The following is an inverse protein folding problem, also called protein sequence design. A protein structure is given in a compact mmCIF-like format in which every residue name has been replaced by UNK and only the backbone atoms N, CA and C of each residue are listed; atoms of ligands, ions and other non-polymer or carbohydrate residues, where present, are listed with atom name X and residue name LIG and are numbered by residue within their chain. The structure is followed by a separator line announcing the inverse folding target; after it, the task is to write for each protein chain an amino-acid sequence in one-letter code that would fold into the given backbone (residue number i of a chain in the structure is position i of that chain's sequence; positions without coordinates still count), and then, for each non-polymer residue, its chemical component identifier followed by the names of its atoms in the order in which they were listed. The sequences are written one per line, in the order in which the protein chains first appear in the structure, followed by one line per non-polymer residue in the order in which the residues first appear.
data_IF_177872312411
#
_entry.id   IF_177872312411
#
_cell.length_a   1.000
_cell.length_b   1.000
_cell.length_c   1.000
_cell.angle_alpha   90.00
_cell.angle_beta   90.00
_cell.angle_gamma   90.00
#
_symmetry.space_group_name_H-M   'P 1'
#
loop_
_entity.id
_entity.type
_entity.pdbx_description
1 polymer ?
#
# COMPACT_ATOMS: atom_id res chain seq x y z
N UNK A 1 32.53 -21.57 -7.00
CA UNK A 1 31.08 -21.24 -7.04
C UNK A 1 30.83 -20.74 -8.25
N UNK A 2 29.94 -21.14 -8.95
CA UNK A 2 29.48 -20.41 -10.58
C UNK A 2 28.49 -19.34 -10.18
N UNK A 3 28.94 -18.05 -10.38
CA UNK A 3 27.83 -16.92 -9.70
C UNK A 3 26.95 -17.59 -11.21
N UNK A 4 25.39 -17.54 -10.67
CA UNK A 4 24.38 -17.69 -11.31
C UNK A 4 23.79 -16.60 -11.92
N UNK A 5 23.58 -16.35 -12.99
CA UNK A 5 23.14 -14.90 -14.04
C UNK A 5 22.01 -14.32 -12.63
N UNK A 6 22.26 -13.17 -12.24
CA UNK A 6 21.19 -12.64 -11.43
C UNK A 6 20.05 -12.48 -12.57
N UNK A 7 18.72 -12.91 -11.65
CA UNK A 7 17.25 -13.43 -12.10
C UNK A 7 16.50 -11.97 -12.43
N UNK A 8 17.36 -10.91 -12.32
CA UNK A 8 16.62 -9.84 -12.14
C UNK A 8 17.37 -8.94 -13.53
N UNK A 9 16.79 -8.51 -14.62
CA UNK A 9 16.96 -7.46 -15.51
C UNK A 9 16.39 -6.33 -15.15
N UNK A 10 16.76 -4.88 -15.71
CA UNK A 10 15.99 -3.45 -15.35
C UNK A 10 15.56 -3.53 -17.22
N UNK A 11 14.38 -2.90 -17.08
CA UNK A 11 13.98 -2.12 -17.75
C UNK A 11 13.31 -0.69 -18.09
N UNK A 12 13.62 0.10 -18.74
CA UNK A 12 12.68 1.26 -18.64
C UNK A 12 11.62 1.37 -19.71
N UNK A 13 10.58 1.71 -19.45
CA UNK A 13 9.47 2.54 -19.96
C UNK A 13 9.70 4.25 -19.77
N UNK A 14 8.93 4.67 -20.89
CA UNK A 14 8.43 6.39 -20.30
C UNK A 14 7.71 6.52 -20.14
N UNK A 15 7.97 7.77 -19.37
CA UNK A 15 6.64 8.30 -18.00
C UNK A 15 6.25 9.22 -18.90
N UNK A 16 6.81 9.80 -20.31
CA UNK A 16 6.19 11.19 -21.20
C UNK A 16 7.03 12.45 -20.54
N UNK A 17 7.63 12.70 -19.23
CA UNK A 17 8.49 13.48 -19.29
C UNK A 17 10.32 12.90 -18.65
N UNK A 18 11.21 12.40 -19.42
CA UNK A 18 12.18 11.02 -19.19
C UNK A 18 13.56 12.20 -19.01
N UNK A 19 12.88 13.58 -19.34
CA UNK A 19 14.30 14.81 -18.98
C UNK A 19 13.82 14.84 -17.58
N UNK A 20 13.00 15.12 -16.58
CA UNK A 20 12.93 15.50 -15.38
C UNK A 20 11.78 15.67 -14.11
N UNK A 21 10.60 14.15 -15.29
CA UNK A 21 9.48 13.53 -14.25
C UNK A 21 8.63 14.75 -13.69
N UNK A 22 8.70 14.51 -12.58
CA UNK A 22 7.55 15.82 -11.86
C UNK A 22 7.54 16.93 -12.08
N UNK A 23 9.45 17.25 -11.67
CA UNK A 23 9.25 18.72 -12.16
C UNK A 23 9.03 19.20 -13.45
N UNK A 24 9.33 18.50 -14.84
CA UNK A 24 9.14 18.69 -15.59
C UNK A 24 8.01 19.01 -16.37
N UNK A 25 6.64 18.21 -15.56
CA UNK A 25 5.35 18.30 -15.48
C UNK A 25 5.02 18.81 -14.42
N UNK A 26 5.22 20.04 -14.01
CA UNK A 26 5.14 21.35 -13.05
C UNK A 26 4.09 20.70 -11.44
N UNK A 27 3.11 19.74 -12.33
CA UNK A 27 2.57 18.99 -10.74
C UNK A 27 2.35 17.88 -11.07
N UNK A 28 2.28 16.88 -9.87
CA UNK A 28 2.15 15.41 -9.54
C UNK A 28 0.86 14.45 -10.78
N UNK A 29 -0.46 15.79 -10.69
CA UNK A 29 -0.91 15.45 -11.43
C UNK A 29 -1.25 15.20 -13.20
N UNK A 30 -0.76 16.37 -13.61
CA UNK A 30 -0.35 16.50 -14.93
C UNK A 30 0.99 15.21 -15.06
N UNK A 31 1.85 14.90 -14.82
CA UNK A 31 2.73 14.02 -14.76
C UNK A 31 1.70 12.45 -14.44
N UNK A 32 1.03 12.48 -13.39
CA UNK A 32 0.43 11.18 -13.53
C UNK A 32 -0.10 10.50 -14.59
N UNK A 33 -1.09 11.47 -15.25
CA UNK A 33 -1.86 11.98 -16.54
C UNK A 33 -1.08 11.36 -17.49
N UNK A 34 0.09 12.01 -17.88
CA UNK A 34 0.69 11.69 -18.89
C UNK A 34 1.52 10.66 -18.95
N UNK A 35 2.05 9.95 -17.76
CA UNK A 35 2.49 8.92 -17.69
C UNK A 35 1.69 7.87 -17.72
N UNK A 36 0.01 7.74 -17.66
CA UNK A 36 -0.84 6.81 -18.06
C UNK A 36 -1.03 6.98 -19.58
N UNK A 37 -1.02 7.68 -20.26
CA UNK A 37 -0.85 8.00 -21.85
C UNK A 37 -0.06 6.90 -22.58
N UNK A 38 1.75 7.76 -21.58
CA UNK A 38 2.74 7.07 -22.54
C UNK A 38 3.08 5.43 -22.30
N UNK A 39 2.42 5.33 -20.98
CA UNK A 39 3.15 4.23 -19.87
C UNK A 39 2.26 2.58 -20.66
N UNK A 40 0.73 2.86 -21.52
CA UNK A 40 0.30 2.49 -21.85
C UNK A 40 0.50 1.81 -23.24
N UNK A 41 1.39 2.48 -23.88
CA UNK A 41 2.30 2.66 -24.84
C UNK A 41 3.81 1.82 -24.67
N UNK A 42 4.35 2.24 -23.69
CA UNK A 42 5.83 1.91 -23.91
C UNK A 42 6.02 0.82 -22.94
N UNK A 43 5.05 0.36 -21.98
CA UNK A 43 5.11 -1.09 -21.36
C UNK A 43 4.26 -1.96 -22.78
N UNK A 44 3.24 -2.05 -23.61
CA UNK A 44 3.38 -2.56 -24.65
C UNK A 44 4.04 -3.31 -25.05
N UNK A 45 5.06 -1.92 -25.79
CA UNK A 45 6.29 -2.15 -26.57
C UNK A 45 7.56 -2.78 -26.13
N UNK A 46 7.79 -2.66 -24.71
CA UNK A 46 8.45 -3.18 -24.05
C UNK A 46 7.98 -5.37 -23.69
N UNK A 47 7.18 -4.79 -23.66
CA UNK A 47 6.63 -6.59 -23.61
C UNK A 47 7.02 -7.19 -24.67
N UNK A 48 6.63 -6.81 -25.89
CA UNK A 48 6.75 -7.20 -27.70
C UNK A 48 8.16 -6.93 -28.16
N UNK A 49 9.00 -6.34 -27.30
CA UNK A 49 10.42 -5.90 -27.52
C UNK A 49 10.96 -7.34 -26.53
N UNK A 50 10.91 -7.75 -25.55
CA UNK A 50 10.77 -8.96 -25.00
C UNK A 50 10.44 -10.03 -25.34
N UNK A 51 9.16 -10.12 -25.96
CA UNK A 51 8.99 -11.92 -26.79
C UNK A 51 10.01 -11.83 -27.90
N UNK A 52 10.00 -10.75 -28.19
CA UNK A 52 11.26 -10.98 -29.47
C UNK A 52 12.71 -11.33 -29.13
N UNK A 53 13.05 -11.01 -28.38
CA UNK A 53 14.38 -10.97 -27.27
C UNK A 53 14.45 -12.79 -27.41
N UNK A 54 13.25 -13.74 -27.39
CA UNK A 54 13.42 -14.87 -26.18
C UNK A 54 13.05 -15.01 -25.30
N UNK A 55 12.70 -13.82 -24.32
CA UNK A 55 12.38 -13.65 -22.84
C UNK A 55 10.76 -13.11 -23.12
N UNK A 56 9.78 -14.18 -23.28
CA UNK A 56 8.24 -13.42 -23.26
C UNK A 56 7.62 -13.19 -21.97
N UNK A 57 6.99 -12.24 -21.48
CA UNK A 57 6.54 -11.88 -20.28
C UNK A 57 5.30 -12.80 -19.76
N UNK A 58 5.32 -13.54 -18.76
CA UNK A 58 4.07 -14.25 -18.36
C UNK A 58 3.19 -13.31 -17.29
N UNK A 59 3.89 -12.47 -16.59
CA UNK A 59 2.73 -12.05 -15.95
C UNK A 59 3.16 -10.69 -15.59
N UNK A 60 2.44 -9.94 -15.18
CA UNK A 60 2.53 -8.27 -14.62
C UNK A 60 2.42 -8.31 -12.86
N UNK A 61 3.22 -7.69 -12.58
CA UNK A 61 2.80 -7.63 -10.98
C UNK A 61 3.00 -5.96 -10.64
N UNK A 62 1.92 -5.24 -10.65
CA UNK A 62 2.04 -3.94 -10.53
C UNK A 62 1.29 -3.23 -9.33
N UNK A 63 1.64 -2.11 -9.14
CA UNK A 63 1.28 -1.14 -7.96
C UNK A 63 -0.30 -0.35 -8.28
N UNK A 64 -0.98 -0.81 -8.01
CA UNK A 64 -2.14 -0.75 -8.14
C UNK A 64 -2.51 1.01 -8.29
N UNK A 65 -2.14 1.98 -7.68
CA UNK A 65 -1.75 3.40 -7.95
C UNK A 65 -1.73 3.41 -9.31
N UNK A 66 -1.10 2.49 -10.33
CA UNK A 66 -1.39 2.25 -11.38
C UNK A 66 -2.23 1.81 -12.32
N UNK A 67 -3.32 1.91 -11.93
CA UNK A 67 -4.49 0.93 -12.66
C UNK A 67 -4.58 0.81 -14.25
N UNK A 68 -4.10 1.43 -14.72
CA UNK A 68 -4.15 1.33 -16.34
C UNK A 68 -2.96 0.11 -16.50
N UNK A 69 -1.85 -0.64 -15.67
CA UNK A 69 -1.03 -1.35 -15.95
C UNK A 69 -1.90 -2.85 -16.25
N UNK A 70 -2.61 -3.15 -15.78
CA UNK A 70 -3.67 -4.33 -15.84
C UNK A 70 -4.49 -4.50 -17.14
N UNK A 71 -4.98 -3.56 -17.68
CA UNK A 71 -5.49 -3.28 -19.02
C UNK A 71 -4.34 -3.56 -19.86
N UNK A 72 -3.07 -3.41 -19.54
CA UNK A 72 -1.58 -3.34 -20.74
C UNK A 72 -1.60 -5.02 -20.45
N UNK A 73 -1.74 -5.87 -19.40
CA UNK A 73 -1.57 -7.06 -19.10
C UNK A 73 -2.88 -7.77 -19.91
N UNK A 74 -3.82 -7.22 -19.75
CA UNK A 74 -5.20 -8.04 -20.42
C UNK A 74 -4.83 -7.67 -22.33
N UNK A 75 -4.66 -6.75 -22.51
CA UNK A 75 -4.43 -6.79 -24.26
C UNK A 75 -3.50 -7.76 -24.90
N UNK A 76 -2.55 -8.16 -23.71
CA UNK A 76 -1.73 -9.46 -23.82
C UNK A 76 -1.93 -10.77 -23.56
N UNK A 77 -3.06 -10.79 -22.97
CA UNK A 77 -3.26 -12.58 -22.52
C UNK A 77 -2.34 -12.37 -20.94
N UNK A 78 -1.59 -11.57 -20.43
CA UNK A 78 -1.06 -12.12 -19.42
C UNK A 78 -1.42 -12.00 -17.74
N UNK A 79 -1.17 -12.93 -17.10
CA UNK A 79 -1.16 -12.90 -15.43
C UNK A 79 -1.20 -11.39 -15.06
N UNK A 80 -1.85 -10.87 -14.42
CA UNK A 80 -1.78 -9.87 -13.88
C UNK A 80 -1.63 -9.64 -12.16
N UNK A 81 -0.92 -9.02 -11.56
CA UNK A 81 -1.16 -9.33 -9.77
C UNK A 81 -0.83 -7.91 -9.15
N UNK A 82 -2.09 -7.29 -8.83
CA UNK A 82 -2.06 -6.04 -8.10
C UNK A 82 -1.46 -6.43 -6.94
N UNK A 83 -0.39 -5.62 -6.85
CA UNK A 83 0.56 -5.53 -5.59
C UNK A 83 0.57 -4.13 -4.75
N UNK A 84 -0.42 -3.70 -3.50
CA UNK A 84 -0.93 -2.83 -2.69
C UNK A 84 0.58 -2.75 -1.43
N UNK A 85 0.81 -2.11 -1.96
CA UNK A 85 2.26 -1.53 -1.03
C UNK A 85 2.05 -0.37 0.16
N UNK A 86 0.75 0.11 0.42
CA UNK A 86 0.12 0.65 1.57
C UNK A 86 -0.42 0.01 2.72
N UNK A 87 -0.80 0.47 3.83
CA UNK A 87 -1.10 -0.32 4.92
C UNK A 87 -2.32 -0.54 4.77
N UNK A 88 -3.05 -2.04 5.11
CA UNK A 88 -4.01 -2.13 4.63
C UNK A 88 -5.63 -1.20 5.46
N UNK A 89 -5.14 -0.69 6.38
CA UNK A 89 -5.88 0.29 7.37
C UNK A 89 -6.11 1.65 6.15
N UNK A 90 -5.11 1.96 5.53
CA UNK A 90 -4.69 3.15 4.83
C UNK A 90 -5.69 2.59 3.45
N UNK A 91 -5.70 1.66 2.77
CA UNK A 91 -6.53 1.14 1.69
C UNK A 91 -7.48 1.42 2.40
N UNK A 92 -8.37 0.87 2.95
CA UNK A 92 -9.84 0.42 3.39
C UNK A 92 -10.04 2.41 3.99
N UNK A 93 -9.42 3.20 4.44
CA UNK A 93 -9.75 4.49 4.10
C UNK A 93 -10.53 5.19 2.51
N UNK A 94 -9.04 4.86 1.73
CA UNK A 94 -9.41 5.30 0.39
C UNK A 94 -10.31 4.31 -0.30
N UNK A 95 -10.72 3.21 0.06
CA UNK A 95 -12.13 2.94 -0.12
C UNK A 95 -12.74 3.16 -0.19
N UNK A 96 -13.43 3.35 1.36
CA UNK A 96 -14.58 3.93 1.41
C UNK A 96 -14.54 5.32 1.57
N UNK A 97 -13.78 5.94 0.86
CA UNK A 97 -13.83 7.27 0.55
C UNK A 97 -14.01 7.49 -1.05
N UNK A 98 -13.28 6.23 -1.74
CA UNK A 98 -14.09 6.44 -3.20
C UNK A 98 -15.90 5.98 -3.23
N UNK A 99 -16.22 5.08 -1.75
CA UNK A 99 -17.98 4.64 -2.19
C UNK A 99 -18.41 6.07 -1.64
N UNK A 100 -17.97 6.50 -0.92
CA UNK A 100 -18.77 8.23 -0.26
C UNK A 100 -19.19 7.83 1.09
N UNK A 101 -18.72 6.93 1.85
CA UNK A 101 -18.89 6.14 2.55
C UNK A 101 -18.29 6.80 3.89
N UNK A 102 -17.09 7.30 3.93
CA UNK A 102 -16.43 8.39 5.01
C UNK A 102 -16.38 9.87 4.06
N UNK A 103 -16.56 10.57 4.70
CA UNK A 103 -16.95 11.88 4.06
C UNK A 103 -15.89 12.93 5.10
N UNK A 104 -14.89 13.47 3.75
CA UNK A 104 -13.63 14.29 3.86
C UNK A 104 -14.07 15.87 3.88
N UNK A 105 -13.16 16.46 4.02
CA UNK A 105 -13.29 17.61 3.92
C UNK A 105 -12.30 18.07 2.48
N UNK A 106 -13.92 19.17 2.08
CA UNK A 106 -14.03 20.36 2.78
C UNK A 106 -15.89 20.38 2.75
N UNK A 107 -16.36 19.03 2.28
CA UNK A 107 -17.84 19.07 3.00
C UNK A 107 -18.31 19.20 4.41
N UNK A 108 -18.50 17.78 4.72
CA UNK A 108 -18.69 17.82 6.08
C UNK A 108 -17.87 16.14 6.63
N UNK A 109 -17.05 16.77 8.06
CA UNK A 109 -16.07 15.92 8.46
C UNK A 109 -17.02 14.94 9.75
N UNK A 110 -16.50 14.09 9.39
CA UNK A 110 -16.86 12.88 10.92
C UNK A 110 -16.26 13.27 11.45
N UNK A 111 -16.98 13.75 12.94
CA UNK A 111 -16.23 13.89 14.12
C UNK A 111 -15.42 12.66 14.35
N UNK A 112 -16.37 11.61 14.56
CA UNK A 112 -15.88 9.93 14.83
C UNK A 112 -15.69 9.13 13.68
N UNK A 113 -14.77 8.64 13.01
CA UNK A 113 -15.27 7.48 12.21
C UNK A 113 -15.31 6.08 12.34
N UNK A 114 -16.22 5.37 11.94
CA UNK A 114 -16.93 4.24 11.79
C UNK A 114 -16.13 3.45 10.73
N UNK A 115 -14.68 2.89 10.54
CA UNK A 115 -14.21 2.30 9.41
C UNK A 115 -14.37 0.65 9.56
N UNK A 116 -15.39 -0.06 8.38
CA UNK A 116 -15.93 -1.37 8.02
C UNK A 116 -14.33 -2.23 8.61
N UNK A 117 -14.35 -2.81 9.41
CA UNK A 117 -13.63 -3.92 9.62
C UNK A 117 -12.64 -3.38 10.65
N UNK A 118 -12.62 -2.23 11.54
CA UNK A 118 -11.69 -1.84 12.62
C UNK A 118 -12.79 -1.89 13.33
N UNK A 119 -12.03 -2.65 14.63
CA UNK A 119 -12.91 -2.58 16.16
C UNK A 119 -12.89 -1.64 16.86
N UNK A 120 -12.70 -0.63 16.59
CA UNK A 120 -11.96 1.05 16.89
C UNK A 120 -12.63 2.42 16.05
N UNK A 121 -13.48 3.21 16.75
CA UNK A 121 -13.52 4.52 15.80
C UNK A 121 -12.30 5.34 15.23
N UNK A 122 -12.06 6.14 15.07
CA UNK A 122 -10.79 6.19 13.86
C UNK A 122 -10.93 8.17 14.19
N UNK A 123 -10.25 8.99 14.43
CA UNK A 123 -10.63 10.37 14.32
C UNK A 123 -10.00 10.49 13.13
N UNK A 124 -10.37 12.34 12.41
CA UNK A 124 -10.20 12.80 11.77
C UNK A 124 -8.36 12.88 11.34
N UNK A 125 -7.47 13.07 12.60
CA UNK A 125 -6.67 13.10 12.51
C UNK A 125 -5.53 12.01 12.55
N UNK A 126 -6.16 10.94 12.28
CA UNK A 126 -5.40 9.52 12.38
C UNK A 126 -5.80 9.16 10.61
N UNK A 127 -6.62 10.08 9.96
CA UNK A 127 -6.80 9.96 8.51
C UNK A 127 -5.74 9.92 7.85
N UNK A 128 -5.45 9.98 6.58
CA UNK A 128 -4.11 10.40 5.90
C UNK A 128 -4.30 11.73 5.51
N UNK A 129 -3.39 12.29 5.18
CA UNK A 129 -3.43 14.12 5.10
C UNK A 129 -3.95 13.90 3.64
N UNK A 130 -3.60 13.37 2.76
CA UNK A 130 -3.74 13.23 1.49
C UNK A 130 -5.31 13.08 1.23
N UNK A 131 -6.36 12.57 2.10
CA UNK A 131 -7.94 13.19 1.56
C UNK A 131 -8.47 13.79 3.25
N UNK A 132 -7.90 14.12 4.29
CA UNK A 132 -8.04 14.39 5.17
C UNK A 132 -7.82 16.65 4.61
N UNK A 133 -6.71 16.77 4.49
CA UNK A 133 -6.06 17.85 3.64
C UNK A 133 -5.25 18.09 2.60
N UNK A 134 -6.10 17.53 1.55
CA UNK A 134 -5.82 17.39 0.34
C UNK A 134 -4.92 18.66 -0.18
N UNK A 135 -3.66 18.55 -0.84
CA UNK A 135 -3.13 19.55 -1.48
C UNK A 135 -3.51 19.55 -3.39
N UNK A 136 -4.64 18.68 -3.50
CA UNK A 136 -4.83 18.80 -5.11
C UNK A 136 -6.62 17.60 -5.06
N UNK A 137 -7.40 18.18 -5.16
CA UNK A 137 -8.56 16.65 -5.74
C UNK A 137 -8.19 16.00 -6.65
N UNK A 138 -7.26 15.81 -7.66
CA UNK A 138 -6.75 15.04 -8.52
C UNK A 138 -5.83 14.22 -7.91
N UNK A 139 -5.22 14.40 -7.12
CA UNK A 139 -4.28 13.89 -6.42
C UNK A 139 -5.07 12.84 -5.09
N UNK A 140 -6.23 13.35 -5.03
CA UNK A 140 -6.85 12.65 -3.98
C UNK A 140 -8.10 11.47 -4.96
N UNK A 141 -8.61 12.03 -6.44
CA UNK A 141 -8.97 11.05 -7.82
C UNK A 141 -8.02 10.11 -7.60
N UNK A 142 -6.72 10.01 -8.29
CA UNK A 142 -5.73 9.56 -8.52
C UNK A 142 -5.73 8.56 -7.08
N UNK A 143 -5.14 8.31 -5.85
CA UNK A 143 -5.27 7.40 -4.41
C UNK A 143 -6.28 6.58 -4.81
N UNK A 144 -7.53 7.17 -4.63
CA UNK A 144 -8.87 6.18 -4.60
C UNK A 144 -9.18 5.42 -5.78
N UNK A 145 -8.80 6.20 -7.49
CA UNK A 145 -8.94 5.51 -8.49
C UNK A 145 -8.15 3.92 -8.27
N UNK A 146 -7.21 3.52 -7.59
CA UNK A 146 -6.89 2.42 -7.56
C UNK A 146 -7.75 1.40 -7.36
N UNK A 147 -8.56 1.24 -7.00
CA UNK A 147 -9.75 0.37 -7.03
C UNK A 147 -10.74 0.27 -7.95
N UNK A 148 -10.48 0.87 -8.87
CA UNK A 148 -11.76 0.94 -10.26
C UNK A 148 -11.63 0.03 -11.25
N UNK A 149 -10.67 -0.56 -10.85
CA UNK A 149 -10.94 -1.78 -11.82
C UNK A 149 -9.69 -3.31 -11.38
N UNK A 150 -9.71 -3.17 -10.10
CA UNK A 150 -9.37 -4.27 -9.29
C UNK A 150 -9.29 -5.94 -9.92
N UNK A 151 -10.88 -5.68 -10.36
CA UNK A 151 -11.42 -6.99 -10.48
C UNK A 151 -11.12 -7.38 -11.87
N UNK A 152 -10.81 -6.44 -12.70
CA UNK A 152 -9.50 -7.14 -13.57
C UNK A 152 -8.32 -8.00 -13.30
N UNK A 153 -7.74 -7.49 -12.02
CA UNK A 153 -6.55 -7.95 -11.44
C UNK A 153 -6.57 -10.16 -11.32
N UNK A 154 -5.91 -10.95 -11.18
CA UNK A 154 -6.41 -12.05 -11.19
C UNK A 154 -5.67 -12.01 -9.87
N UNK A 155 -4.93 -11.67 -9.62
CA UNK A 155 -3.86 -11.83 -7.67
C UNK A 155 -4.55 -10.62 -7.37
N UNK A 156 -4.59 -10.34 -5.99
CA UNK A 156 -4.06 -9.17 -5.42
C UNK A 156 -3.63 -9.89 -4.44
N UNK A 157 -1.92 -9.25 -4.40
CA UNK A 157 -1.10 -9.45 -3.19
C UNK A 157 -1.01 -8.09 -2.40
N UNK A 158 -1.14 -8.09 -0.84
CA UNK A 158 -1.27 -7.12 0.31
C UNK A 158 0.29 -7.28 0.97
N UNK A 159 0.65 -6.21 0.75
CA UNK A 159 2.10 -6.45 1.64
C UNK A 159 1.71 -6.14 3.24
N UNK A 160 0.90 -7.28 3.53
CA UNK A 160 0.70 -8.18 4.96
C UNK A 160 0.62 -9.04 5.45
N UNK A 161 0.31 -9.39 6.06
CA UNK A 161 -0.03 -10.73 7.36
C UNK A 161 -0.94 -10.91 7.75
N UNK A 162 -1.72 -11.97 7.71
CA UNK A 162 -2.96 -11.84 8.36
C UNK A 162 -3.25 -11.70 9.65
N UNK A 163 -2.41 -12.12 10.73
CA UNK A 163 -1.90 -12.11 12.09
C UNK A 163 -1.95 -10.64 12.27
N UNK A 164 -1.97 -9.21 11.43
CA UNK A 164 -1.66 -8.30 11.80
C UNK A 164 -2.70 -7.46 11.66
N UNK A 165 -3.29 -8.23 10.52
CA UNK A 165 -4.76 -7.35 10.11
C UNK A 165 -6.22 -8.07 11.13
N UNK A 166 -5.59 -9.34 11.99
CA UNK A 166 -6.90 -9.34 12.82
C UNK A 166 -7.49 -8.04 13.97
N UNK A 167 -8.57 -8.08 14.09
CA UNK A 167 -9.58 -7.18 14.63
C UNK A 167 -9.24 -6.96 16.01
N UNK A 168 -8.24 -6.93 16.87
CA UNK A 168 -7.24 -7.38 18.34
C UNK A 168 -6.49 -5.82 17.95
N UNK A 169 -7.28 -5.52 19.43
CA UNK A 169 -6.43 -4.09 19.74
C UNK A 169 -4.76 -4.38 20.12
N UNK A 170 -3.54 -3.66 19.27
CA UNK A 170 -2.55 -4.03 19.37
C UNK A 170 -1.85 -3.69 20.84
N UNK A 171 -2.09 -2.79 21.90
CA UNK A 171 -1.73 -2.16 23.06
C UNK A 171 -0.54 -2.22 23.01
N UNK A 172 0.28 -1.68 22.17
CA UNK A 172 1.78 -1.80 21.95
C UNK A 172 2.51 -0.40 22.44
N UNK A 173 1.65 0.31 22.90
CA UNK A 173 1.97 2.03 23.13
C UNK A 173 0.94 2.79 24.23
N UNK A 174 1.46 4.00 24.18
CA UNK A 174 0.59 5.20 24.71
C UNK A 174 0.62 6.28 24.06
N UNK A 175 -0.56 6.53 23.67
CA UNK A 175 -1.13 7.87 23.17
C UNK A 175 -0.65 9.22 23.98
N UNK A 176 0.11 9.98 23.55
CA UNK A 176 0.67 11.08 24.48
C UNK A 176 -0.74 12.30 24.24
N UNK A 177 -1.17 12.64 25.21
CA UNK A 177 -2.46 13.42 25.35
C UNK A 177 -1.68 14.86 25.06
N UNK A 178 -2.47 15.26 24.05
CA UNK A 178 -2.47 16.88 23.71
C UNK A 178 -2.95 17.92 24.27
N UNK A 179 -2.22 18.71 24.66
CA UNK A 179 -2.98 19.93 25.15
C UNK A 179 -4.24 20.65 23.99
N UNK A 180 -4.97 21.54 24.57
CA UNK A 180 -6.19 22.32 23.65
C UNK A 180 -5.92 23.24 22.72
N UNK A 181 -4.26 23.28 21.88
CA UNK A 181 -3.36 23.79 21.22
C UNK A 181 -2.68 22.74 20.28
N UNK A 182 -3.35 21.49 20.44
CA UNK A 182 -2.72 20.15 20.60
C UNK A 182 -0.93 19.80 20.19
N UNK A 183 -0.66 20.63 21.48
CA UNK A 183 0.68 20.33 22.35
C UNK A 183 1.01 19.16 23.15
N UNK A 184 1.75 18.33 22.88
CA UNK A 184 1.97 17.60 23.62
C UNK A 184 3.42 18.34 24.64
N UNK A 185 2.99 18.35 25.93
CA UNK A 185 3.98 18.95 27.08
C UNK A 185 5.15 17.88 27.84
N UNK A 186 6.35 18.40 28.19
CA UNK A 186 7.41 17.99 29.06
C UNK A 186 6.83 16.85 29.55
N UNK A 187 5.82 17.69 30.25
CA UNK A 187 5.55 16.87 31.87
C UNK A 187 4.35 14.99 31.35
N UNK A 188 3.71 15.40 30.07
CA UNK A 188 2.84 14.61 29.82
C UNK A 188 4.06 13.24 29.04
N UNK A 189 5.25 13.60 28.22
CA UNK A 189 6.06 13.13 27.75
C UNK A 189 6.61 12.23 29.11
N UNK A 190 6.72 12.88 30.60
CA UNK A 190 7.71 12.62 31.15
C UNK A 190 6.97 11.38 32.06
N UNK A 191 5.76 11.39 32.43
CA UNK A 191 4.49 10.57 32.96
C UNK A 191 4.49 9.19 32.02
N UNK A 192 4.38 9.75 30.97
CA UNK A 192 4.23 8.49 29.49
C UNK A 192 5.36 7.73 29.44
N UNK A 193 6.79 8.33 29.83
CA UNK A 193 7.99 7.60 29.64
C UNK A 193 7.62 6.46 31.09
N UNK A 194 7.36 7.07 32.31
CA UNK A 194 7.39 6.69 33.24
C UNK A 194 6.61 5.27 33.43
N UNK A 195 5.32 5.83 32.72
CA UNK A 195 4.50 4.77 32.72
C UNK A 195 4.71 3.57 31.65
N UNK A 196 5.58 3.67 30.54
CA UNK A 196 6.49 2.56 30.15
C UNK A 196 7.82 2.17 30.63
N UNK A 197 7.91 2.46 31.22
CA UNK A 197 9.58 2.13 31.50
C UNK A 197 9.70 1.82 33.15
N UNK A 198 8.55 2.21 33.85
CA UNK A 198 8.63 1.88 35.51
C UNK A 198 7.54 0.82 36.18
N UNK A 199 6.11 1.19 35.13
CA UNK A 199 4.79 0.35 35.78
C UNK A 199 4.26 -0.36 35.11
N UNK A 200 3.29 -1.58 35.38
CA UNK A 200 3.42 -2.80 35.00
C UNK A 200 2.96 -2.95 34.08
N UNK A 201 2.03 -1.66 33.69
CA UNK A 201 0.96 -1.45 32.19
C UNK A 201 2.66 -1.27 31.07
N UNK A 202 3.73 -1.36 31.23
CA UNK A 202 4.85 -1.37 30.64
C UNK A 202 5.49 -2.57 29.81
N UNK A 203 5.29 -3.74 31.15
CA UNK A 203 5.67 -4.67 31.04
C UNK A 203 4.09 -5.49 30.08
N UNK A 204 3.18 -5.43 30.46
CA UNK A 204 2.22 -5.54 29.34
C UNK A 204 1.85 -5.25 27.85
N UNK A 205 2.86 -3.86 27.73
CA UNK A 205 3.02 -3.57 26.28
C UNK A 205 4.22 -3.97 25.83
N UNK A 206 5.34 -4.27 26.33
CA UNK A 206 6.16 -5.12 26.10
C UNK A 206 6.33 -6.51 25.88
N UNK A 207 5.03 -7.61 26.67
CA UNK A 207 4.44 -8.33 26.30
C UNK A 207 3.85 -8.10 24.78
N UNK A 208 2.90 -7.12 24.59
CA UNK A 208 2.81 -7.39 23.71
C UNK A 208 3.26 -7.22 22.24
N UNK A 209 4.35 -6.59 22.34
CA UNK A 209 5.25 -6.16 21.08
C UNK A 209 6.39 -7.20 21.32
N UNK A 210 6.82 -8.40 21.96
CA UNK A 210 7.40 -9.50 21.63
C UNK A 210 6.25 -10.51 20.90
N UNK A 211 5.09 -10.31 20.90
CA UNK A 211 3.84 -11.15 20.99
C UNK A 211 4.03 -10.81 19.19
N UNK A 212 3.89 -9.29 18.74
CA UNK A 212 3.72 -9.22 17.93
C UNK A 212 4.88 -8.98 16.60
N UNK A 213 6.29 -9.26 17.40
CA UNK A 213 7.18 -9.48 16.98
C UNK A 213 7.42 -10.80 16.27
N UNK A 214 7.35 -11.85 17.23
CA UNK A 214 6.98 -13.24 16.81
C UNK A 214 6.21 -13.51 15.69
N UNK A 215 4.88 -12.92 15.79
CA UNK A 215 3.82 -13.16 14.68
C UNK A 215 4.35 -12.78 13.56
N UNK A 216 4.92 -11.73 12.85
CA UNK A 216 5.57 -10.74 12.15
C UNK A 216 6.76 -11.90 11.86
N UNK A 217 7.23 -12.81 12.33
CA UNK A 217 8.68 -13.09 12.36
C UNK A 217 8.26 -14.41 11.75
N UNK A 218 7.30 -15.62 12.24
CA UNK A 218 7.00 -16.76 11.81
C UNK A 218 6.06 -16.54 10.77
N UNK A 219 5.36 -15.92 10.54
CA UNK A 219 4.76 -15.65 9.28
C UNK A 219 5.36 -14.96 7.80
N UNK A 220 6.61 -14.74 8.49
CA UNK A 220 7.60 -14.10 7.59
C UNK A 220 8.97 -15.32 6.61
N UNK A 221 9.12 -16.41 8.43
CA UNK A 221 10.02 -17.52 8.32
C UNK A 221 9.47 -18.29 6.99
N UNK A 222 10.38 -19.51 6.97
CA UNK A 222 10.54 -20.46 5.73
C UNK A 222 9.04 -21.54 6.06
N UNK A 223 7.84 -21.97 5.41
CA UNK A 223 6.78 -22.48 5.65
C UNK A 223 5.80 -21.71 6.42
N UNK A 224 5.53 -20.17 6.78
CA UNK A 224 5.37 -19.13 7.19
C UNK A 224 4.22 -18.87 6.38
N UNK A 225 3.22 -18.31 6.73
CA UNK A 225 1.83 -17.63 6.17
C UNK A 225 2.11 -17.01 4.59
N UNK A 226 2.78 -15.64 4.80
CA UNK A 226 3.66 -15.03 3.52
C UNK A 226 3.93 -15.50 2.59
N UNK A 227 5.20 -16.98 3.11
CA UNK A 227 5.91 -17.80 2.39
C UNK A 227 5.04 -18.24 1.48
N UNK A 228 3.93 -19.20 2.39
CA UNK A 228 3.41 -20.38 1.68
C UNK A 228 2.44 -19.48 0.25
N UNK A 229 1.89 -18.05 0.84
CA UNK A 229 1.28 -17.20 -0.39
C UNK A 229 2.30 -17.31 -1.50
N UNK A 230 3.38 -16.71 -1.43
CA UNK A 230 4.09 -16.44 -2.05
C UNK A 230 4.41 -17.36 -3.17
N UNK A 231 4.60 -19.24 -2.77
CA UNK A 231 4.79 -20.49 -2.92
C UNK A 231 3.73 -20.78 -3.90
N UNK A 232 2.08 -20.60 -3.38
CA UNK A 232 1.16 -20.70 -4.29
C UNK A 232 1.11 -19.71 -5.45
N UNK A 233 1.40 -18.33 -5.12
CA UNK A 233 1.36 -17.70 -6.56
C UNK A 233 2.48 -18.12 -7.46
N UNK A 234 3.33 -17.82 -7.35
CA UNK A 234 4.97 -18.65 -7.96
C UNK A 234 4.10 -20.20 -8.39
N UNK A 235 3.98 -21.05 -8.07
CA UNK A 235 3.54 -22.33 -8.26
C UNK A 235 1.97 -22.19 -9.43
N UNK A 236 1.11 -21.09 -9.06
CA UNK A 236 0.58 -20.80 -10.23
C UNK A 236 0.76 -20.48 -11.35
N UNK A 237 1.57 -19.44 -11.68
CA UNK A 237 2.31 -19.15 -12.51
C UNK A 237 2.67 -19.91 -13.28
N UNK A 238 3.81 -21.02 -12.84
CA UNK A 238 4.39 -21.74 -13.71
C UNK A 238 3.52 -23.01 -13.95
N UNK A 239 2.36 -23.07 -13.83
CA UNK A 239 1.46 -23.70 -14.63
C UNK A 239 0.68 -23.53 -15.85
N UNK A 240 0.99 -21.92 -15.79
CA UNK A 240 0.38 -20.89 -17.02
C UNK A 240 1.56 -20.99 -18.12
N UNK A 241 2.53 -20.84 -17.65
CA UNK A 241 4.11 -20.79 -18.76
C UNK A 241 4.23 -22.30 -19.32
#
# INVERSE_FOLDING_TARGET
MKELPTPVSIEAISDGYDDGGVDEAGSYAVYMTRFKEVGLDTLSQLIQKLKNCGCPVNCIVYDPILPWAVEVAKKFGLVSAAFFTQNCTVDNIYYYVDKGVIKLPPTQVDEEILLPGLSCTIETSDVPSFVSTPESDILVEMLVNQFSNLQKADWILINSFYELEKEDVWEMGIKAKQDEKGIVRREVIEECIKLVMEEEKGNVIRGNAKKWKELARNAMDEGGSSDKNIEEFVSKLMTIS
#
